data_IF_595362090662
#
_entry.id   IF_595362090662
#
_cell.length_a   1.000
_cell.length_b   1.000
_cell.length_c   1.000
_cell.angle_alpha   90.00
_cell.angle_beta   90.00
_cell.angle_gamma   90.00
#
_symmetry.space_group_name_H-M   'P 1'
#
loop_
_entity.id
_entity.type
_entity.pdbx_description
1 polymer ?
#
# COMPACT_ATOMS: atom_id res chain seq x y z
N UNK A 1 14.95 -11.75 -4.24
CA UNK A 1 13.58 -11.23 -4.01
C UNK A 1 13.66 -9.70 -3.42
N UNK A 2 12.70 -8.80 -4.17
CA UNK A 2 12.84 -7.43 -3.68
C UNK A 2 11.62 -7.25 -2.90
N UNK A 3 11.74 -6.44 -1.53
CA UNK A 3 10.81 -5.70 -0.91
C UNK A 3 10.42 -4.00 -1.49
N UNK A 4 9.37 -3.74 -1.19
CA UNK A 4 8.93 -2.58 -2.14
C UNK A 4 8.07 -2.00 -0.93
N UNK A 5 9.03 -1.04 -0.08
CA UNK A 5 7.94 0.02 0.50
C UNK A 5 7.29 1.04 -0.41
N UNK A 6 5.66 0.77 -0.15
CA UNK A 6 4.92 1.48 -1.16
C UNK A 6 3.83 2.52 -0.55
N UNK A 7 4.23 3.81 -1.04
CA UNK A 7 3.47 4.80 -0.30
C UNK A 7 1.95 4.75 -0.81
N UNK A 8 1.07 4.79 -0.14
CA UNK A 8 -0.62 4.97 -0.14
C UNK A 8 -1.61 5.80 0.08
N UNK A 9 -2.42 6.35 0.30
CA UNK A 9 -3.88 6.57 0.62
C UNK A 9 -2.98 8.55 0.44
N UNK A 10 -4.25 8.78 1.16
CA UNK A 10 -4.45 10.28 1.11
C UNK A 10 -3.15 11.28 1.66
N UNK A 11 -2.45 12.08 1.02
CA UNK A 11 -1.79 12.79 1.41
C UNK A 11 -1.40 14.65 1.15
N UNK A 12 -0.70 15.42 1.20
CA UNK A 12 -0.97 16.98 0.47
C UNK A 12 -1.34 17.09 -0.68
N UNK A 13 -1.12 16.22 -1.43
CA UNK A 13 -1.59 16.28 -2.47
C UNK A 13 -3.07 15.80 -3.01
N UNK A 14 -3.64 14.32 -2.33
CA UNK A 14 -4.64 14.19 -2.62
C UNK A 14 -5.23 14.31 -0.99
N UNK A 15 -6.07 15.17 -0.85
CA UNK A 15 -7.01 15.03 -0.19
C UNK A 15 -6.74 15.79 1.83
N UNK A 16 -5.51 15.56 1.72
CA UNK A 16 -4.80 16.43 2.93
C UNK A 16 -4.95 15.91 4.42
N UNK A 17 -6.15 14.31 4.45
CA UNK A 17 -6.56 13.86 5.73
C UNK A 17 -6.05 12.19 6.02
N UNK A 18 -5.42 12.03 7.09
CA UNK A 18 -4.90 10.43 7.54
C UNK A 18 -5.95 9.83 7.30
N UNK A 19 -5.84 8.43 7.10
CA UNK A 19 -6.38 7.56 7.43
C UNK A 19 -6.88 6.57 8.93
N UNK A 20 -7.81 6.81 9.70
CA UNK A 20 -7.91 6.29 10.97
C UNK A 20 -7.11 5.27 11.60
N UNK A 21 -6.75 5.11 12.18
CA UNK A 21 -6.55 4.25 13.70
C UNK A 21 -8.16 4.15 14.41
N UNK A 22 -8.37 3.10 14.42
CA UNK A 22 -9.65 2.80 15.23
C UNK A 22 -9.50 2.39 16.40
N UNK A 23 -10.26 3.40 17.85
CA UNK A 23 -10.14 2.46 19.09
C UNK A 23 -9.67 1.57 19.33
N UNK A 24 -10.31 0.55 18.76
CA UNK A 24 -9.38 -1.20 19.15
C UNK A 24 -7.90 -1.41 18.47
N UNK A 25 -7.63 -0.12 17.75
CA UNK A 25 -6.45 -0.66 16.48
C UNK A 25 -6.56 -0.89 15.04
N UNK A 26 -7.54 -1.09 15.01
CA UNK A 26 -7.32 -1.18 13.34
C UNK A 26 -6.90 -0.53 12.67
N UNK A 27 -6.58 -0.59 11.93
CA UNK A 27 -5.99 0.07 10.32
C UNK A 27 -7.08 0.20 9.42
N UNK A 28 -8.28 1.17 9.71
CA UNK A 28 -9.09 1.36 7.86
C UNK A 28 -8.36 2.39 7.23
N UNK A 29 -7.74 2.35 6.64
CA UNK A 29 -7.15 3.00 5.39
C UNK A 29 -8.34 3.41 4.59
N UNK A 30 -7.68 4.51 4.54
CA UNK A 30 -8.71 5.04 3.17
C UNK A 30 -7.98 5.72 1.54
N UNK A 31 -8.98 5.39 0.91
CA UNK A 31 -8.24 5.37 -0.79
C UNK A 31 -8.15 6.90 -1.28
N UNK A 32 -7.60 7.05 -2.17
CA UNK A 32 -7.30 8.46 -2.55
C UNK A 32 -8.54 9.30 -3.71
N UNK A 33 -9.46 10.21 -3.50
CA UNK A 33 -10.54 10.66 -4.52
C UNK A 33 -9.85 10.22 -5.73
N UNK A 34 -10.55 10.23 -7.02
CA UNK A 34 -10.72 10.43 -8.06
C UNK A 34 -11.50 11.01 -9.02
N UNK A 35 -11.24 11.57 -9.87
CA UNK A 35 -12.20 12.63 -10.95
C UNK A 35 -12.99 11.41 -11.96
N UNK A 36 -14.39 11.42 -11.55
CA UNK A 36 -15.46 11.02 -12.17
C UNK A 36 -15.27 11.01 -13.52
N UNK A 37 -14.82 12.62 -14.31
CA UNK A 37 -14.85 13.02 -15.85
C UNK A 37 -13.38 11.57 -16.46
N UNK A 38 -13.09 11.33 -15.73
CA UNK A 38 -12.18 10.59 -16.42
C UNK A 38 -12.05 9.10 -16.10
N UNK A 39 -12.71 8.65 -15.17
CA UNK A 39 -13.26 6.85 -14.63
C UNK A 39 -14.15 6.93 -14.50
N UNK A 40 -15.49 6.79 -15.60
CA UNK A 40 -16.70 6.54 -15.07
C UNK A 40 -16.64 5.39 -14.93
N UNK A 41 -17.68 5.11 -13.92
CA UNK A 41 -18.34 3.66 -12.77
C UNK A 41 -16.96 3.11 -12.29
N UNK A 42 -16.27 4.20 -11.48
CA UNK A 42 -15.54 3.80 -10.47
C UNK A 42 -16.54 3.84 -9.47
N UNK A 43 -16.46 2.75 -8.02
CA UNK A 43 -17.08 3.45 -6.72
C UNK A 43 -17.16 4.57 -6.52
N UNK A 44 -18.18 5.24 -5.23
CA UNK A 44 -17.57 6.31 -4.52
C UNK A 44 -17.45 5.70 -3.53
N UNK A 45 -17.06 6.58 -2.20
CA UNK A 45 -17.14 5.97 -0.78
C UNK A 45 -18.12 5.55 0.12
N UNK A 46 -19.63 6.26 -0.59
CA UNK A 46 -20.47 5.40 -0.10
C UNK A 46 -20.67 4.03 -0.49
N UNK A 47 -20.06 3.59 -1.85
CA UNK A 47 -20.03 2.02 -2.04
C UNK A 47 -19.03 0.94 -1.07
N UNK A 48 -18.06 1.72 -0.43
CA UNK A 48 -17.23 1.13 0.24
C UNK A 48 -17.52 0.69 1.78
N UNK A 49 -17.03 -0.42 2.16
CA UNK A 49 -17.15 -0.64 3.43
C UNK A 49 -16.06 -1.22 4.16
N UNK A 50 -15.45 -1.14 5.85
CA UNK A 50 -13.93 -1.20 6.42
C UNK A 50 -14.60 -2.34 7.62
N UNK A 51 -15.23 -3.49 7.76
CA UNK A 51 -15.60 -4.04 8.96
C UNK A 51 -17.15 -3.64 9.13
N UNK A 52 -18.23 -3.22 8.70
CA UNK A 52 -19.58 -3.04 8.85
C UNK A 52 -19.41 -1.37 9.03
N UNK A 53 -18.24 -0.17 8.76
CA UNK A 53 -18.46 1.18 8.68
C UNK A 53 -18.27 1.78 7.25
N UNK A 54 -19.16 2.11 7.41
CA UNK A 54 -19.29 2.89 5.98
C UNK A 54 -18.22 3.89 5.61
N UNK A 55 -17.75 4.04 4.66
CA UNK A 55 -16.60 4.83 4.38
C UNK A 55 -16.98 6.19 4.05
N UNK A 56 -17.57 6.10 3.58
CA UNK A 56 -18.56 7.62 2.74
C UNK A 56 -18.63 8.45 3.91
N UNK A 57 -19.63 8.04 5.17
CA UNK A 57 -19.38 8.81 6.36
C UNK A 57 -18.54 9.33 7.01
N UNK A 58 -17.83 8.37 7.08
CA UNK A 58 -16.61 8.11 7.89
C UNK A 58 -15.05 9.33 7.54
N UNK A 59 -15.47 9.51 5.84
CA UNK A 59 -14.13 9.89 5.41
C UNK A 59 -14.81 11.84 5.33
N UNK A 60 -16.39 11.66 5.27
CA UNK A 60 -16.83 13.19 5.64
C UNK A 60 -16.46 13.91 6.98
N UNK A 61 -17.02 12.86 8.02
CA UNK A 61 -16.75 13.09 9.11
C UNK A 61 -14.77 13.99 9.71
N UNK A 62 -14.20 12.67 8.94
CA UNK A 62 -12.98 12.85 9.41
C UNK A 62 -12.44 14.22 8.35
N UNK A 63 -13.11 14.19 6.99
CA UNK A 63 -11.84 15.58 6.33
C UNK A 63 -13.24 16.68 6.57
N UNK A 64 -13.59 17.25 7.54
CA UNK A 64 -14.80 18.06 7.73
C UNK A 64 -15.78 18.11 6.39
N UNK A 65 -15.88 17.24 4.99
CA UNK A 65 -16.83 17.49 4.65
C UNK A 65 -16.15 17.91 3.34
N UNK A 66 -14.84 17.81 3.28
CA UNK A 66 -13.88 18.53 2.32
C UNK A 66 -13.78 16.93 1.35
N UNK A 67 -14.02 15.98 1.67
CA UNK A 67 -14.48 15.03 0.51
C UNK A 67 -15.68 14.23 1.19
N UNK A 68 -16.61 14.13 -0.05
CA UNK A 68 -17.84 13.59 0.07
C UNK A 68 -17.84 12.10 0.20
N UNK A 69 -18.63 11.60 0.62
CA UNK A 69 -19.01 9.91 0.29
C UNK A 69 -19.52 9.85 -1.31
N UNK A 70 -20.07 10.66 -2.00
CA UNK A 70 -20.23 10.64 -3.22
C UNK A 70 -19.47 10.58 -4.38
N UNK A 71 -18.22 11.27 -3.39
CA UNK A 71 -17.09 11.04 -4.78
C UNK A 71 -16.67 10.16 -4.96
N UNK A 72 -15.97 9.85 -6.07
CA UNK A 72 -15.78 8.87 -6.44
C UNK A 72 -14.14 8.38 -6.17
N UNK A 73 -13.50 7.24 -5.75
CA UNK A 73 -12.37 7.17 -5.21
C UNK A 73 -11.82 5.76 -5.85
N UNK A 74 -10.27 6.34 -5.84
CA UNK A 74 -9.35 5.15 -6.39
C UNK A 74 -9.22 3.66 -5.66
N UNK A 75 -9.79 2.90 -5.51
CA UNK A 75 -9.77 1.93 -4.38
C UNK A 75 -8.56 0.87 -5.07
N UNK A 76 -6.80 1.47 -4.81
CA UNK A 76 -5.91 0.60 -5.20
C UNK A 76 -4.47 1.07 -4.26
N UNK A 77 -4.05 0.22 -3.59
CA UNK A 77 -4.36 -1.30 -3.76
C UNK A 77 -5.24 -1.77 -3.23
N UNK A 78 -6.25 -2.85 -4.03
CA UNK A 78 -7.21 -3.52 -3.72
C UNK A 78 -7.32 -4.80 -2.96
N UNK A 79 -7.15 -4.65 -1.50
CA UNK A 79 -6.06 -5.26 -0.88
C UNK A 79 -7.41 -6.39 -0.21
N UNK A 80 -8.66 -6.23 0.01
CA UNK A 80 -9.28 -6.60 1.00
C UNK A 80 -10.99 -7.33 0.16
N UNK A 81 -11.42 -8.28 0.40
CA UNK A 81 -12.89 -8.92 -0.11
C UNK A 81 -13.74 -7.68 0.10
N UNK A 82 -14.21 -7.81 1.88
CA UNK A 82 -14.50 -6.99 2.64
C UNK A 82 -14.94 -4.99 2.20
N UNK A 83 -14.29 -4.52 1.44
CA UNK A 83 -14.67 -3.66 1.29
C UNK A 83 -15.53 -3.11 0.09
N UNK A 84 -16.03 -3.98 -0.79
CA UNK A 84 -17.74 -3.87 -1.50
C UNK A 84 -17.51 -5.51 -2.19
N UNK A 85 -18.93 -5.45 -2.89
CA UNK A 85 -18.95 -7.03 -3.50
C UNK A 85 -17.93 -7.31 -4.82
N UNK A 86 -17.45 -8.49 -4.83
CA UNK A 86 -16.85 -8.89 -5.88
C UNK A 86 -17.59 -9.32 -6.94
N UNK A 87 -17.04 -9.33 -7.96
CA UNK A 87 -17.21 -10.35 -9.41
C UNK A 87 -16.42 -11.74 -8.74
N UNK A 88 -17.00 -13.02 -9.47
CA UNK A 88 -16.26 -14.44 -9.62
C UNK A 88 -14.93 -14.28 -9.85
N UNK A 89 -14.04 -14.70 -9.35
CA UNK A 89 -12.89 -14.74 -9.97
C UNK A 89 -11.44 -14.08 -9.26
N UNK A 90 -12.17 -12.43 -8.09
CA UNK A 90 -11.59 -11.45 -7.97
C UNK A 90 -10.30 -11.68 -7.23
N UNK A 91 -9.41 -11.36 -7.72
CA UNK A 91 -7.85 -11.17 -6.91
C UNK A 91 -7.25 -10.05 -6.50
N UNK A 92 -6.83 -10.16 -5.03
CA UNK A 92 -6.14 -8.81 -4.48
C UNK A 92 -5.43 -8.41 -5.76
N UNK A 93 -5.31 -7.18 -6.07
CA UNK A 93 -4.33 -6.36 -7.18
C UNK A 93 -3.75 -5.20 -6.46
N UNK A 94 -2.61 -4.16 -7.41
CA UNK A 94 -2.19 -3.22 -7.16
C UNK A 94 -2.05 -2.75 -8.50
N UNK A 95 -2.38 -1.49 -9.07
CA UNK A 95 -2.10 -0.92 -10.35
C UNK A 95 -0.92 0.51 -10.01
N UNK A 96 -0.25 0.37 -11.04
CA UNK A 96 0.94 1.29 -11.32
C UNK A 96 1.49 1.94 -12.74
N UNK A 97 1.52 3.19 -12.93
CA UNK A 97 1.82 3.76 -13.87
C UNK A 97 2.45 5.05 -14.25
N UNK A 98 3.23 5.51 -15.36
CA UNK A 98 4.08 6.10 -15.07
C UNK A 98 5.27 6.31 -14.75
N UNK A 99 5.88 7.45 -14.49
CA UNK A 99 7.12 7.60 -13.36
C UNK A 99 7.60 6.37 -12.60
N UNK A 100 6.52 6.19 -11.60
CA UNK A 100 6.59 5.23 -10.99
C UNK A 100 7.11 3.50 -11.19
N UNK A 101 5.73 3.12 -12.68
CA UNK A 101 6.23 2.05 -12.92
C UNK A 101 7.48 1.78 -13.84
N UNK A 102 7.67 3.12 -14.50
CA UNK A 102 9.38 3.31 -14.85
C UNK A 102 10.15 2.79 -14.06
N UNK A 103 10.60 3.19 -12.95
CA UNK A 103 11.20 2.66 -11.65
C UNK A 103 11.07 1.55 -12.05
N UNK A 104 9.92 0.75 -11.15
CA UNK A 104 9.84 -0.76 -10.69
C UNK A 104 10.39 -1.16 -11.94
N UNK A 105 10.47 -1.00 -13.09
CA UNK A 105 10.85 -1.89 -14.52
C UNK A 105 12.16 -1.68 -14.19
N UNK A 106 12.90 -0.77 -13.89
CA UNK A 106 14.30 -0.42 -14.14
C UNK A 106 15.00 -1.09 -12.83
N UNK A 107 14.44 -1.09 -11.89
CA UNK A 107 14.54 -2.19 -10.71
C UNK A 107 14.33 -3.46 -10.91
N UNK A 108 13.92 -3.59 -12.36
CA UNK A 108 13.38 -5.27 -12.07
C UNK A 108 12.42 -6.12 -11.34
N UNK A 109 11.24 -4.82 -10.88
CA UNK A 109 10.48 -5.41 -9.65
C UNK A 109 9.55 -6.97 -10.55
N UNK A 110 9.39 -7.62 -9.94
CA UNK A 110 8.55 -9.04 -10.96
C UNK A 110 7.44 -10.19 -9.89
N UNK A 111 7.69 -10.81 -10.51
CA UNK A 111 6.95 -12.27 -9.53
C UNK A 111 7.76 -12.50 -8.32
N UNK A 112 7.47 -13.07 -7.47
CA UNK A 112 8.31 -13.45 -5.76
C UNK A 112 8.68 -12.15 -5.38
N UNK A 113 8.72 -10.60 -5.65
CA UNK A 113 8.66 -9.78 -4.95
C UNK A 113 7.54 -9.32 -4.08
N UNK A 114 7.83 -8.26 -2.82
CA UNK A 114 6.86 -8.35 -2.32
C UNK A 114 6.42 -6.64 -2.49
N UNK A 115 5.43 -5.91 -1.92
CA UNK A 115 4.60 -4.84 -1.74
C UNK A 115 4.37 -4.54 -0.57
N UNK A 116 4.76 -3.97 0.34
CA UNK A 116 4.52 -3.67 1.89
C UNK A 116 4.03 -2.29 2.00
N UNK A 117 2.52 -2.07 1.71
CA UNK A 117 2.01 -0.79 1.48
C UNK A 117 1.90 -0.21 3.09
N UNK A 118 2.20 1.03 3.24
CA UNK A 118 2.19 2.17 4.36
C UNK A 118 1.09 3.37 3.57
N UNK A 119 0.37 4.02 4.56
CA UNK A 119 0.06 5.18 4.02
C UNK A 119 0.06 6.22 5.72
N UNK A 120 -0.24 7.43 5.22
CA UNK A 120 -0.48 8.18 6.98
C UNK A 120 -1.63 7.90 7.46
N UNK A 121 -1.51 7.44 8.82
CA UNK A 121 -2.31 7.55 9.74
C UNK A 121 -2.27 8.24 10.92
N UNK A 122 -3.75 8.09 11.64
CA UNK A 122 -3.48 9.08 13.10
C UNK A 122 -4.97 8.27 13.85
N UNK A 123 -4.73 8.68 15.15
CA UNK A 123 -5.31 7.81 16.06
C UNK A 123 -7.10 8.41 16.16
N UNK A 124 -8.37 7.46 15.70
CA UNK A 124 -9.54 8.09 15.80
C UNK A 124 -10.28 7.91 17.09
N UNK A 125 -11.28 8.69 16.89
CA UNK A 125 -12.25 8.68 18.06
C UNK A 125 -13.47 8.47 17.54
N UNK A 126 -14.44 8.02 18.25
CA UNK A 126 -15.71 8.33 18.16
C UNK A 126 -16.11 8.92 19.37
N UNK A 127 -16.30 10.47 18.78
CA UNK A 127 -17.54 11.59 19.97
C UNK A 127 -18.79 11.81 19.41
N UNK A 128 -20.43 11.59 20.15
CA UNK A 128 -21.00 12.28 20.03
C UNK A 128 -21.67 11.38 18.61
N UNK A 129 -21.39 9.75 18.38
CA UNK A 129 -22.06 9.39 17.06
C UNK A 129 -21.04 9.75 15.97
N UNK A 130 -19.67 10.50 16.18
CA UNK A 130 -19.04 11.32 15.24
C UNK A 130 -17.66 10.66 14.79
N UNK A 131 -17.12 10.04 13.75
CA UNK A 131 -15.92 10.51 13.87
C UNK A 131 -14.75 11.55 13.95
N UNK A 132 -13.83 11.59 14.68
CA UNK A 132 -12.97 12.59 14.82
C UNK A 132 -11.21 11.72 15.20
N UNK A 133 -10.65 12.71 14.39
CA UNK A 133 -9.31 12.66 15.09
C UNK A 133 -8.98 12.72 16.75
N UNK A 134 -8.53 11.88 17.18
CA UNK A 134 -8.19 11.85 18.71
C UNK A 134 -7.22 13.17 18.83
N UNK A 135 -7.38 14.04 20.04
CA UNK A 135 -6.87 15.40 20.40
C UNK A 135 -5.45 14.75 20.57
N UNK A 136 -4.20 15.80 20.15
CA UNK A 136 -2.79 15.43 20.32
C UNK A 136 -2.61 14.35 19.47
N UNK A 137 -3.35 13.13 19.22
CA UNK A 137 -2.46 12.06 18.36
C UNK A 137 -1.49 12.01 17.31
N UNK A 138 -0.74 10.97 17.18
CA UNK A 138 0.20 11.67 16.23
C UNK A 138 -0.09 11.48 14.57
N UNK A 139 0.58 11.71 13.80
CA UNK A 139 0.96 11.37 12.59
C UNK A 139 2.31 10.53 12.13
N UNK A 140 1.71 9.26 11.85
CA UNK A 140 2.18 8.36 11.48
C UNK A 140 2.35 7.34 10.08
N UNK A 141 3.60 6.69 9.60
CA UNK A 141 3.71 6.21 8.41
C UNK A 141 3.55 4.51 9.22
N UNK A 142 2.67 3.86 8.58
CA UNK A 142 2.04 2.64 9.58
C UNK A 142 1.91 1.64 7.98
N UNK A 143 2.44 0.28 8.24
CA UNK A 143 2.45 -0.20 7.26
C UNK A 143 0.76 -1.15 7.19
N UNK A 144 -0.09 -0.97 6.28
CA UNK A 144 -1.36 -1.70 6.23
C UNK A 144 -1.71 -2.42 5.14
N UNK A 145 -1.12 -3.18 4.50
CA UNK A 145 -1.42 -4.14 3.75
C UNK A 145 -0.19 -4.49 2.67
N UNK A 146 -0.14 -5.76 1.91
CA UNK A 146 0.95 -6.48 1.38
C UNK A 146 0.10 -7.22 -0.11
N UNK A 147 1.62 -7.39 -0.84
CA UNK A 147 1.03 -8.24 -1.89
C UNK A 147 2.14 -8.60 -2.30
N UNK A 148 2.53 -10.35 -2.90
CA UNK A 148 3.45 -10.77 -3.11
C UNK A 148 3.28 -11.05 -4.66
N UNK A 149 3.77 -10.45 -5.61
CA UNK A 149 3.55 -10.88 -6.63
C UNK A 149 3.40 -11.94 -7.51
N UNK A 150 2.41 -12.02 -7.93
CA UNK A 150 2.23 -13.28 -8.95
C UNK A 150 2.99 -13.62 -10.18
N UNK A 151 1.73 -12.07 -10.53
CA UNK A 151 1.65 -11.69 -12.16
C UNK A 151 2.04 -9.94 -12.18
N UNK A 152 2.63 -9.43 -13.31
CA UNK A 152 3.02 -8.13 -13.82
C UNK A 152 2.28 -7.43 -15.26
N UNK A 153 0.75 -7.54 -15.08
CA UNK A 153 -0.18 -7.81 -16.27
C UNK A 153 0.26 -6.14 -17.22
N UNK A 154 0.55 -5.85 -18.26
CA UNK A 154 0.72 -5.00 -19.24
C UNK A 154 -0.81 -5.32 -20.37
N UNK A 155 -1.78 -3.68 -20.45
CA UNK A 155 -2.88 -4.16 -21.75
C UNK A 155 -2.39 -2.99 -22.74
N UNK A 156 -2.79 -3.59 -23.41
CA UNK A 156 -2.48 -3.31 -24.91
C UNK A 156 -3.82 -1.67 -24.74
N UNK A 157 -4.00 -1.41 -26.35
CA UNK A 157 -5.11 -0.18 -26.43
C UNK A 157 -6.68 -0.94 -26.49
N UNK A 158 -6.61 -2.14 -26.75
CA UNK A 158 -7.88 -2.83 -26.97
C UNK A 158 -8.30 -3.57 -25.65
N UNK A 159 -7.99 -3.33 -24.61
CA UNK A 159 -7.59 -3.89 -23.15
C UNK A 159 -7.40 -5.20 -22.93
N UNK A 160 -6.60 -6.15 -23.99
CA UNK A 160 -6.26 -7.24 -24.18
C UNK A 160 -4.90 -7.54 -22.98
N UNK A 161 -4.65 -8.36 -22.35
CA UNK A 161 -3.63 -8.78 -21.56
C UNK A 161 -2.43 -8.91 -21.97
N UNK A 162 -0.88 -8.64 -21.74
CA UNK A 162 0.42 -9.23 -22.34
C UNK A 162 1.23 -9.78 -21.68
N UNK A 163 0.73 -10.64 -20.45
CA UNK A 163 1.54 -11.39 -19.43
C UNK A 163 2.64 -12.26 -20.02
N UNK A 164 2.10 -13.02 -21.37
CA UNK A 164 2.85 -14.07 -21.75
C UNK A 164 2.86 -13.97 -23.41
N UNK A 165 3.40 -13.02 -24.08
CA UNK A 165 3.72 -13.10 -24.74
C UNK A 165 2.78 -13.08 -26.29
N UNK A 166 1.44 -13.62 -25.81
CA UNK A 166 0.27 -13.39 -26.32
C UNK A 166 -0.49 -12.95 -25.91
N UNK A 167 -1.73 -11.65 -26.62
CA UNK A 167 -3.07 -11.00 -25.89
C UNK A 167 -4.04 -12.08 -25.87
N UNK A 168 -4.55 -11.90 -24.51
CA UNK A 168 -5.56 -12.85 -23.94
C UNK A 168 -6.64 -11.26 -23.60
N UNK A 169 -8.21 -11.81 -23.43
CA UNK A 169 -8.76 -10.88 -22.94
C UNK A 169 -9.07 -10.64 -21.73
N UNK A 170 -9.06 -9.47 -21.09
CA UNK A 170 -9.03 -9.11 -19.65
C UNK A 170 -10.38 -9.89 -18.98
N UNK A 171 -9.65 -10.49 -17.97
CA UNK A 171 -11.21 -11.24 -17.01
C UNK A 171 -12.13 -9.97 -16.38
N UNK A 172 -13.27 -10.30 -16.12
CA UNK A 172 -14.30 -9.90 -16.26
C UNK A 172 -14.28 -8.79 -14.45
N UNK A 173 -13.23 -9.52 -13.85
CA UNK A 173 -13.19 -9.01 -12.59
C UNK A 173 -11.98 -7.72 -12.44
N UNK A 174 -11.53 -7.51 -13.44
CA UNK A 174 -10.57 -6.92 -13.53
C UNK A 174 -10.71 -5.65 -14.01
N UNK A 175 -11.68 -5.71 -15.04
CA UNK A 175 -12.34 -4.54 -15.32
C UNK A 175 -12.66 -3.28 -14.84
N UNK A 176 -13.54 -3.79 -13.64
CA UNK A 176 -13.62 -2.96 -12.86
C UNK A 176 -12.26 -1.90 -11.31
N UNK A 177 -11.43 -2.64 -12.10
CA UNK A 177 -9.70 -1.98 -11.30
C UNK A 177 -9.68 -0.46 -11.90
N UNK A 178 -9.55 0.57 -10.92
CA UNK A 178 -9.37 1.70 -11.89
C UNK A 178 -8.42 2.06 -12.69
N UNK A 179 -7.17 0.86 -13.42
CA UNK A 179 -6.20 1.20 -13.95
C UNK A 179 -7.08 1.13 -15.63
N UNK A 180 -8.14 0.39 -15.45
CA UNK A 180 -8.79 0.05 -16.44
C UNK A 180 -9.97 0.47 -16.81
N UNK A 181 -10.52 1.14 -15.93
CA UNK A 181 -11.70 1.96 -16.16
C UNK A 181 -11.26 2.86 -17.25
N UNK A 182 -12.14 3.91 -18.28
CA UNK A 182 -12.14 5.33 -18.56
C UNK A 182 -10.76 5.83 -19.07
N UNK A 183 -10.07 6.46 -19.02
CA UNK A 183 -9.04 7.19 -19.04
C UNK A 183 -7.71 6.29 -19.01
N UNK A 184 -6.66 5.88 -19.25
CA UNK A 184 -5.33 5.56 -19.03
C UNK A 184 -4.88 6.70 -18.17
N UNK A 185 -4.05 6.29 -16.60
CA UNK A 185 -3.25 7.05 -16.38
C UNK A 185 -1.71 7.05 -17.24
N UNK A 186 -1.52 6.91 -18.04
CA UNK A 186 -0.13 6.75 -19.04
C UNK A 186 -0.07 5.66 -19.98
N UNK A 187 0.83 5.94 -20.45
CA UNK A 187 1.41 4.84 -21.82
C UNK A 187 1.73 3.88 -21.51
N UNK A 188 2.23 3.81 -20.17
CA UNK A 188 3.05 2.36 -19.03
C UNK A 188 1.93 2.60 -18.12
N UNK A 189 0.99 1.73 -18.18
CA UNK A 189 -0.41 1.34 -16.82
C UNK A 189 -0.27 -0.11 -16.71
N UNK A 190 0.07 -0.47 -15.58
CA UNK A 190 -0.24 -1.92 -15.41
C UNK A 190 -0.40 -2.46 -13.62
N UNK A 191 -1.08 -3.69 -13.84
CA UNK A 191 -1.51 -4.22 -13.18
C UNK A 191 -0.95 -5.10 -12.53
N UNK A 192 -0.42 -5.69 -10.86
CA UNK A 192 0.11 -6.27 -10.75
C UNK A 192 -0.78 -7.19 -9.47
N UNK A 193 -0.76 -8.93 -10.08
CA UNK A 193 -1.94 -9.68 -9.16
C UNK A 193 -1.05 -10.43 -7.88
N UNK A 194 -1.84 -10.77 -7.20
CA UNK A 194 -1.15 -11.23 -6.15
C UNK A 194 -0.92 -13.01 -5.96
N UNK A 195 0.43 -13.65 -5.14
CA UNK A 195 0.04 -15.05 -5.00
C UNK A 195 -0.81 -14.88 -4.61
N UNK A 196 -1.43 -17.05 -4.49
CA UNK A 196 -2.41 -17.60 -3.43
C UNK A 196 -2.00 -17.22 -2.25
N UNK A 197 -0.78 -17.78 -1.59
CA UNK A 197 -0.42 -18.09 -0.42
C UNK A 197 1.31 -17.01 -0.89
N UNK A 198 1.94 -16.45 0.39
CA UNK A 198 2.84 -15.68 0.28
C UNK A 198 4.17 -16.71 0.51
N UNK A 199 4.58 -16.41 -0.09
CA UNK A 199 6.04 -17.63 -0.26
C UNK A 199 7.24 -16.80 0.25
N UNK A 200 8.08 -17.33 1.23
CA UNK A 200 9.09 -17.00 1.90
C UNK A 200 9.96 -18.06 1.64
N UNK A 201 11.19 -17.81 1.07
CA UNK A 201 12.67 -18.23 1.17
C UNK A 201 11.84 -19.63 0.84
N UNK A 202 11.23 -19.96 -0.53
CA UNK A 202 10.94 -20.83 -1.56
C UNK A 202 9.43 -21.32 -0.48
N UNK A 203 9.37 -21.29 0.51
CA UNK A 203 8.47 -22.50 0.92
C UNK A 203 7.05 -21.54 1.27
N UNK A 204 5.73 -22.15 0.60
CA UNK A 204 4.73 -21.32 0.57
C UNK A 204 4.11 -21.65 2.69
N UNK A 205 3.43 -20.16 2.84
CA UNK A 205 3.14 -19.89 4.23
C UNK A 205 1.66 -20.31 4.07
N UNK A 206 1.16 -20.19 5.41
CA UNK A 206 -0.42 -20.58 5.41
C UNK A 206 -0.87 -19.23 5.37
N UNK A 207 0.02 -17.96 5.08
CA UNK A 207 -0.82 -16.40 4.72
C UNK A 207 -0.91 -16.38 3.61
N UNK A 208 -2.24 -15.46 3.26
CA UNK A 208 -2.22 -15.07 1.95
C UNK A 208 -0.47 -14.39 1.48
N UNK A 209 -0.86 -14.71 0.08
CA UNK A 209 -0.22 -13.75 -0.87
C UNK A 209 -0.22 -12.34 -0.51
N UNK A 210 -1.70 -11.86 -0.50
CA UNK A 210 -1.60 -10.49 -0.29
C UNK A 210 -2.86 -10.13 0.85
N UNK A 211 -3.06 -9.35 1.54
CA UNK A 211 -4.30 -8.96 2.58
C UNK A 211 -3.79 -7.23 3.35
N UNK A 212 -4.51 -7.34 4.64
CA UNK A 212 -4.69 -6.27 5.22
C UNK A 212 -3.81 -6.28 6.61
N UNK A 213 -2.91 -5.71 7.45
CA UNK A 213 -2.67 -5.94 8.53
C UNK A 213 -3.42 -5.14 9.49
N UNK A 214 -4.06 -6.22 10.64
CA UNK A 214 -5.39 -5.71 11.26
C UNK A 214 -5.48 -5.06 12.04
N UNK A 215 -4.42 -4.87 12.63
CA UNK A 215 -3.85 -3.68 13.88
C UNK A 215 -2.90 -3.20 13.47
N UNK A 216 -2.35 -2.06 14.01
CA UNK A 216 -1.07 -1.41 13.87
C UNK A 216 -0.89 -2.05 15.29
N UNK A 217 0.77 -2.25 15.46
CA UNK A 217 1.98 -2.97 16.34
C UNK A 217 2.67 -2.16 16.09
N UNK A 218 3.98 -2.53 16.75
CA UNK A 218 4.94 -1.46 16.69
C UNK A 218 5.67 -2.46 15.67
N UNK A 219 5.69 -3.37 15.30
CA UNK A 219 6.11 -4.40 13.87
C UNK A 219 5.98 -3.53 12.61
N UNK A 220 4.32 -2.75 12.88
CA UNK A 220 3.84 -2.62 11.35
C UNK A 220 4.31 -0.54 11.27
N UNK A 221 4.79 -0.25 12.73
CA UNK A 221 4.46 1.13 12.57
C UNK A 221 6.42 1.28 12.30
N UNK A 222 6.25 2.34 10.79
CA UNK A 222 7.17 2.72 10.74
C UNK A 222 8.23 3.80 11.15
N UNK A 223 7.20 4.63 11.73
CA UNK A 223 7.57 5.98 12.49
C UNK A 223 8.03 5.79 13.75
N UNK A 224 9.50 6.65 13.91
CA UNK A 224 10.56 6.50 14.57
C UNK A 224 9.44 7.32 16.42
N UNK A 225 9.71 6.46 17.61
CA UNK A 225 8.97 7.08 18.80
C UNK A 225 8.68 8.34 18.53
N UNK A 226 7.93 9.19 19.26
CA UNK A 226 8.55 10.68 19.31
C UNK A 226 8.91 11.71 18.24
N UNK A 227 9.28 11.19 17.53
CA UNK A 227 9.42 12.01 16.36
C UNK A 227 8.14 12.37 14.96
N UNK A 228 8.48 13.88 13.79
CA UNK A 228 7.61 13.26 12.66
C UNK A 228 7.54 12.24 12.30
N UNK A 229 6.30 11.81 11.42
CA UNK A 229 6.00 10.83 10.62
C UNK A 229 7.42 10.21 9.28
N UNK A 230 8.10 11.36 9.20
CA UNK A 230 9.62 11.65 7.37
C UNK A 230 10.74 10.71 8.65
N UNK A 231 10.67 10.50 10.12
CA UNK A 231 11.81 9.45 10.86
C UNK A 231 11.25 8.38 11.18
N UNK A 232 11.66 7.33 10.12
CA UNK A 232 11.30 5.71 10.60
C UNK A 232 12.43 5.04 11.04
N UNK A 233 12.13 4.39 12.23
CA UNK A 233 12.96 3.37 12.76
C UNK A 233 12.72 1.58 12.38
N UNK A 234 13.84 1.57 11.57
CA UNK A 234 14.08 0.56 11.39
C UNK A 234 14.75 -0.77 11.95
N UNK A 235 15.08 -1.86 11.75
CA UNK A 235 15.90 -3.01 12.14
C UNK A 235 17.14 -2.24 11.69
N UNK A 236 18.31 -2.56 12.78
CA UNK A 236 19.56 -1.94 12.41
C UNK A 236 20.12 -2.86 11.40
N UNK A 237 19.53 -3.80 10.63
CA UNK A 237 20.15 -4.34 9.17
C UNK A 237 19.97 -3.55 8.28
N UNK A 238 18.66 -2.29 7.96
CA UNK A 238 18.32 -1.64 6.97
C UNK A 238 19.50 -0.84 6.74
N UNK A 239 20.32 -0.50 7.64
CA UNK A 239 21.35 0.46 7.02
C UNK A 239 22.34 -0.08 6.29
N UNK A 240 22.55 1.01 5.33
CA UNK A 240 23.36 0.64 3.77
C UNK A 240 24.74 0.47 4.44
N UNK A 241 25.84 -0.30 3.54
CA UNK A 241 26.92 -0.22 4.01
C UNK A 241 27.66 -1.06 2.42
N UNK A 242 28.97 -1.23 1.92
CA UNK A 242 29.84 -1.73 1.35
C UNK A 242 28.98 -3.21 0.85
N UNK A 243 28.26 -3.14 -0.30
CA UNK A 243 27.56 -4.66 -0.45
C UNK A 243 26.10 -4.28 -0.79
N UNK A 244 25.85 -3.69 0.24
CA UNK A 244 24.95 -3.19 0.75
C UNK A 244 24.17 -1.69 0.33
N UNK A 245 23.12 -1.96 -0.73
CA UNK A 245 22.88 -0.81 -1.53
C UNK A 245 21.68 -0.04 -0.36
N UNK A 246 21.84 1.14 -0.58
CA UNK A 246 20.27 2.00 0.13
C UNK A 246 19.32 1.30 -0.46
N UNK A 247 18.01 1.62 0.10
CA UNK A 247 16.33 1.73 -0.05
C UNK A 247 16.57 2.73 -1.23
N UNK A 248 15.71 2.67 -2.55
CA UNK A 248 15.89 3.31 -3.68
C UNK A 248 15.55 4.80 -2.90
N UNK A 249 15.76 6.05 -3.79
CA UNK A 249 15.39 7.14 -3.58
C UNK A 249 16.07 7.76 -2.32
N UNK A 250 16.81 6.98 -1.71
CA UNK A 250 17.35 7.60 -0.08
C UNK A 250 19.51 6.87 0.04
N UNK A 251 19.61 7.43 -1.06
CA UNK A 251 21.20 7.03 -1.29
C UNK A 251 21.71 8.09 -1.11
N UNK A 252 21.63 9.29 -0.12
CA UNK A 252 22.32 9.95 0.52
C UNK A 252 22.67 9.71 2.07
N UNK A 253 23.47 9.35 2.54
CA UNK A 253 24.24 9.26 3.88
C UNK A 253 23.68 9.93 4.51
N UNK A 254 23.43 10.84 4.71
CA UNK A 254 22.88 12.13 5.77
C UNK A 254 21.49 11.75 6.32
N UNK A 255 21.21 10.53 5.32
CA UNK A 255 19.31 10.24 6.00
C UNK A 255 19.45 9.51 6.59
N UNK A 256 20.47 8.35 6.83
CA UNK A 256 20.80 7.21 7.55
C UNK A 256 21.38 7.45 8.63
N UNK A 257 21.07 7.00 9.56
CA UNK A 257 22.02 7.01 11.13
C UNK A 257 21.44 5.70 12.16
N UNK A 258 22.88 5.18 12.63
CA UNK A 258 22.68 3.91 13.36
C UNK A 258 22.00 4.89 15.23
N UNK A 259 21.10 4.07 15.75
CA UNK A 259 20.91 3.90 16.85
C UNK A 259 20.71 2.74 17.66
N UNK A 260 21.33 2.11 18.38
CA UNK A 260 21.61 0.50 18.92
C UNK A 260 21.50 -0.19 18.47
N UNK A 261 20.24 -1.07 18.18
CA UNK A 261 19.87 -2.24 17.66
C UNK A 261 18.50 -1.90 16.07
N UNK A 262 18.76 -0.41 15.93
CA UNK A 262 18.18 0.11 15.13
C UNK A 262 18.87 0.95 14.27
N UNK A 263 18.03 1.42 12.64
CA UNK A 263 18.60 2.37 12.01
C UNK A 263 17.12 3.20 11.59
N UNK A 264 17.79 4.69 12.01
CA UNK A 264 16.78 6.08 12.01
C UNK A 264 17.19 6.28 10.46
N UNK A 265 15.90 6.42 9.32
CA UNK A 265 16.08 6.79 8.11
C UNK A 265 15.02 8.21 8.20
N UNK A 266 15.54 9.10 7.74
CA UNK A 266 15.03 10.19 6.59
C UNK A 266 14.35 9.72 5.89
N UNK A 267 13.06 10.10 5.46
CA UNK A 267 12.49 9.61 4.15
C UNK A 267 12.67 10.66 3.31
N UNK A 268 12.56 10.31 2.53
CA UNK A 268 12.15 11.20 1.14
C UNK A 268 10.71 11.73 1.18
N UNK A 269 10.72 12.92 0.60
CA UNK A 269 9.30 13.31 0.29
C UNK A 269 8.53 13.37 -0.93
N UNK A 270 9.55 12.96 -1.93
CA UNK A 270 9.33 12.41 -3.24
C UNK A 270 9.83 10.76 -3.62
N UNK A 271 8.86 10.23 -4.37
CA UNK A 271 8.62 8.91 -4.06
C UNK A 271 7.59 8.52 -3.92
N UNK A 272 6.70 7.01 -4.93
CA UNK A 272 5.73 6.49 -4.46
C UNK A 272 6.40 4.97 -3.90
N UNK A 273 7.02 4.22 -5.15
CA UNK A 273 7.93 3.09 -4.43
C UNK A 273 9.43 2.87 -4.46
N UNK A 274 9.39 2.54 -3.04
CA UNK A 274 10.88 2.20 -2.57
C UNK A 274 11.58 0.58 -2.71
N UNK A 275 12.27 0.42 -3.33
CA UNK A 275 12.77 -1.08 -3.29
C UNK A 275 14.27 -1.12 -2.92
N UNK A 276 14.25 -2.40 -2.63
CA UNK A 276 14.98 -2.90 -1.58
C UNK A 276 15.39 -4.36 -2.24
N UNK A 277 16.72 -4.45 -2.39
CA UNK A 277 17.40 -5.90 -3.22
C UNK A 277 17.19 -6.20 -2.02
N UNK A 278 16.47 -7.81 -1.48
CA UNK A 278 16.69 -7.92 -0.11
C UNK A 278 17.56 -9.07 -0.26
N UNK A 279 18.03 -9.88 -1.39
CA UNK A 279 19.14 -10.68 -2.11
C UNK A 279 20.72 -10.14 -1.28
N UNK A 280 21.03 -8.94 -1.10
CA UNK A 280 21.74 -8.15 -0.53
C UNK A 280 21.86 -8.30 1.14
N UNK A 281 20.45 -8.41 1.81
CA UNK A 281 20.43 -8.17 3.31
C UNK A 281 19.44 -9.61 3.43
N UNK A 282 20.44 -10.68 3.50
CA UNK A 282 19.81 -11.84 3.83
C UNK A 282 19.03 -12.13 5.76
N UNK A 283 18.97 -11.34 6.34
CA UNK A 283 18.09 -10.53 7.46
C UNK A 283 16.96 -10.58 7.04
N UNK A 284 16.49 -10.10 5.90
CA UNK A 284 15.48 -9.00 5.51
C UNK A 284 14.36 -10.86 5.27
N UNK A 285 14.30 -12.12 5.07
CA UNK A 285 14.05 -12.97 5.35
C UNK A 285 13.06 -13.56 6.49
N UNK A 286 13.80 -13.35 7.64
CA UNK A 286 13.49 -13.90 9.12
C UNK A 286 12.53 -12.23 8.96
N UNK A 287 12.92 -11.42 9.34
CA UNK A 287 12.61 -9.73 9.26
C UNK A 287 10.87 -9.77 8.90
N UNK A 288 10.88 -10.58 7.49
CA UNK A 288 9.65 -10.85 6.86
C UNK A 288 8.64 -11.80 7.26
N UNK A 289 9.28 -12.88 7.80
CA UNK A 289 8.26 -13.98 8.97
C UNK A 289 7.92 -13.18 10.08
N UNK A 290 8.72 -12.61 10.87
CA UNK A 290 8.51 -11.98 12.33
C UNK A 290 7.23 -11.01 11.83
N UNK A 291 7.21 -10.04 10.79
CA UNK A 291 6.83 -9.17 10.30
C UNK A 291 5.43 -9.68 10.30
N UNK A 292 5.31 -10.91 9.06
CA UNK A 292 3.87 -11.65 9.27
C UNK A 292 3.57 -11.81 10.15
N UNK A 293 4.34 -12.90 11.25
CA UNK A 293 3.53 -13.95 12.29
C UNK A 293 3.58 -12.27 13.13
N UNK A 294 3.97 -11.50 13.80
CA UNK A 294 3.32 -10.78 14.52
C UNK A 294 2.43 -9.62 14.04
N UNK A 295 2.12 -9.48 13.27
CA UNK A 295 1.99 -8.62 11.80
C UNK A 295 0.05 -8.93 12.01
N UNK A 296 0.08 -10.39 11.25
CA UNK A 296 -1.32 -10.98 11.08
C UNK A 296 -1.78 -11.78 12.47
N UNK A 297 -1.16 -11.33 13.21
CA UNK A 297 -1.61 -12.36 14.63
C UNK A 297 -1.77 -13.83 14.76
N UNK A 298 -0.99 -14.34 14.33
CA UNK A 298 -0.51 -15.93 14.07
C UNK A 298 0.11 -16.48 15.31
#
# INVERSE_FOLDING_TARGET
>A
MKIIISRKGLDSSFGTTPSPILPDGRLCWLPIPEKTSYKPTLPTYNDLAFDGICLGTMIEELSNSRIRGTDTTHLDPDLFHGYRARLPGWRPAFGQAGAAESHLRRQNVGPGDIFLFFAWFREAQRVNGKWQFAPRARDLHVLFGWLQIDERTEFDLNNECLPFGEPRPVPDWMKQHPHLIGERYGPLDVVYTSTRNLVINGEPSRIRGAGLFPRRTTATTLTDENQSRSIWRLPRWFFPSSGRPPLSYHEKEDRWNIDGDNTILRVASRGQEFVLDADKYPEATSWLQELFYNGVGL
#
